data_IF_075880101425
#
_entry.id   IF_075880101425
#
_cell.length_a   1.000
_cell.length_b   1.000
_cell.length_c   1.000
_cell.angle_alpha   90.00
_cell.angle_beta   90.00
_cell.angle_gamma   90.00
#
_symmetry.space_group_name_H-M   'P 1'
#
loop_
_entity.id
_entity.type
_entity.pdbx_description
1 polymer ?
#
# COMPACT_ATOMS: atom_id res chain seq x y z
N UNK A 1 30.76 -70.34 4.72
CA UNK A 1 31.21 -69.58 4.79
C UNK A 1 30.40 -68.55 4.54
N UNK A 2 29.29 -67.67 5.56
CA UNK A 2 28.82 -66.17 5.39
C UNK A 2 29.18 -65.64 5.78
N UNK A 3 29.82 -64.69 4.50
CA UNK A 3 30.47 -63.25 5.53
C UNK A 3 29.46 -62.76 5.59
N UNK A 4 29.10 -62.04 7.00
CA UNK A 4 28.81 -60.87 7.70
C UNK A 4 29.01 -59.81 7.48
N UNK A 5 28.58 -58.77 6.46
CA UNK A 5 28.81 -57.62 5.93
C UNK A 5 27.96 -56.55 7.25
N UNK A 6 29.25 -55.99 8.23
CA UNK A 6 28.77 -55.36 9.13
C UNK A 6 27.83 -54.06 8.95
N UNK A 7 27.30 -54.27 9.75
CA UNK A 7 26.03 -53.05 9.56
C UNK A 7 26.79 -51.35 9.69
N UNK A 8 27.96 -51.36 10.01
CA UNK A 8 28.62 -50.24 10.32
C UNK A 8 29.31 -49.75 9.19
N UNK A 9 29.59 -49.96 7.96
CA UNK A 9 29.80 -49.98 6.58
C UNK A 9 28.59 -49.28 5.75
N UNK A 10 27.59 -49.02 5.90
CA UNK A 10 26.61 -48.87 5.61
C UNK A 10 25.61 -47.23 6.03
N UNK A 11 26.40 -47.22 7.60
CA UNK A 11 25.39 -45.64 7.95
C UNK A 11 26.87 -44.93 7.66
N UNK A 12 28.01 -45.14 7.22
CA UNK A 12 29.09 -44.07 7.00
C UNK A 12 28.75 -43.89 5.24
N UNK A 13 28.70 -44.41 4.62
CA UNK A 13 28.52 -44.12 3.22
C UNK A 13 27.29 -43.23 3.26
N UNK A 14 25.91 -43.28 3.86
CA UNK A 14 24.82 -42.40 3.87
C UNK A 14 24.83 -41.40 4.59
N UNK A 15 25.70 -41.24 5.87
CA UNK A 15 25.95 -39.99 6.20
C UNK A 15 27.24 -38.83 5.18
N UNK A 16 27.95 -39.59 4.64
CA UNK A 16 29.12 -38.76 4.05
C UNK A 16 28.05 -38.36 2.28
N UNK A 17 27.10 -39.32 1.97
CA UNK A 17 25.83 -38.80 0.47
C UNK A 17 25.24 -37.71 1.33
N UNK A 18 24.55 -37.60 2.48
CA UNK A 18 23.92 -36.31 2.75
C UNK A 18 24.48 -35.16 3.29
N UNK A 19 25.75 -35.30 3.24
CA UNK A 19 26.95 -33.78 3.88
C UNK A 19 27.69 -33.46 3.30
N UNK A 20 27.82 -34.57 1.37
CA UNK A 20 28.30 -33.86 0.59
C UNK A 20 27.11 -33.17 0.08
N UNK A 21 25.67 -33.76 -0.44
CA UNK A 21 24.57 -33.15 -1.01
C UNK A 21 24.40 -31.77 -0.52
N UNK A 22 24.38 -31.77 1.20
CA UNK A 22 24.02 -30.74 1.74
C UNK A 22 25.44 -29.45 1.55
N UNK A 23 26.34 -29.84 2.17
CA UNK A 23 27.45 -28.50 1.33
C UNK A 23 27.69 -27.90 -0.17
N UNK A 24 27.14 -28.97 -1.00
CA UNK A 24 26.98 -28.58 -2.42
C UNK A 24 25.96 -27.26 -2.64
N UNK A 25 24.52 -27.88 -1.66
CA UNK A 25 24.02 -26.95 -1.50
C UNK A 25 23.71 -25.08 -1.16
N UNK A 26 24.85 -25.56 0.09
CA UNK A 26 25.42 -24.11 0.67
C UNK A 26 26.38 -23.49 0.48
N UNK A 27 27.40 -23.90 -0.57
CA UNK A 27 28.46 -23.19 -1.31
C UNK A 27 28.30 -22.81 -2.54
N UNK A 28 27.02 -22.71 -3.32
CA UNK A 28 26.85 -22.25 -4.48
C UNK A 28 26.14 -20.81 -4.53
N UNK A 29 25.77 -20.50 -3.37
CA UNK A 29 25.32 -19.22 -2.85
C UNK A 29 25.96 -18.07 -2.58
N UNK A 30 26.50 -17.29 -3.58
CA UNK A 30 27.76 -16.30 -3.80
C UNK A 30 26.90 -15.00 -3.96
N UNK A 31 26.86 -14.31 -3.82
CA UNK A 31 26.04 -13.10 -3.76
C UNK A 31 25.74 -12.55 -5.67
N UNK A 32 26.10 -13.05 -6.62
CA UNK A 32 26.15 -12.77 -7.59
C UNK A 32 25.60 -13.68 -8.83
N UNK A 33 25.33 -14.66 -8.37
CA UNK A 33 24.23 -15.86 -9.65
C UNK A 33 22.41 -15.34 -9.38
N UNK A 34 22.70 -14.70 -10.70
CA UNK A 34 21.27 -13.94 -11.13
C UNK A 34 20.10 -15.47 -10.78
N UNK A 35 19.16 -15.23 -10.71
CA UNK A 35 17.66 -15.88 -9.97
C UNK A 35 17.26 -16.31 -11.15
N UNK A 36 18.11 -17.45 -12.29
CA UNK A 36 17.58 -18.12 -13.32
C UNK A 36 16.84 -19.41 -12.91
N UNK A 37 16.28 -19.61 -11.51
CA UNK A 37 15.83 -20.87 -10.66
C UNK A 37 14.34 -20.54 -11.57
N UNK A 38 13.76 -21.83 -11.80
CA UNK A 38 12.66 -22.00 -11.58
C UNK A 38 11.97 -21.63 -10.62
N UNK A 39 10.39 -21.02 -10.29
CA UNK A 39 9.71 -20.64 -9.25
C UNK A 39 9.66 -22.18 -8.40
N UNK A 40 9.51 -22.62 -8.72
CA UNK A 40 9.38 -24.53 -7.85
C UNK A 40 10.98 -24.91 -7.31
N UNK A 41 11.38 -24.28 -7.69
CA UNK A 41 13.18 -24.52 -7.10
C UNK A 41 14.03 -23.81 -6.08
N UNK A 42 12.92 -22.81 -5.67
CA UNK A 42 13.63 -21.46 -5.02
C UNK A 42 13.45 -22.02 -3.73
N UNK A 43 14.20 -22.74 -2.70
CA UNK A 43 13.78 -23.25 -1.28
C UNK A 43 13.19 -21.80 -0.15
N UNK A 44 12.26 -21.90 0.17
CA UNK A 44 11.54 -21.25 1.23
C UNK A 44 12.84 -20.92 2.06
N UNK A 45 13.25 -19.74 2.20
CA UNK A 45 14.16 -19.27 3.21
C UNK A 45 13.39 -18.32 3.77
N UNK A 46 13.19 -18.72 5.09
CA UNK A 46 13.19 -16.54 5.93
C UNK A 46 14.77 -16.02 6.55
N UNK A 47 14.69 -15.17 6.11
CA UNK A 47 16.01 -14.09 6.04
C UNK A 47 15.28 -13.20 6.73
N UNK A 48 16.25 -13.05 8.16
CA UNK A 48 15.79 -11.53 9.19
C UNK A 48 16.50 -9.94 8.10
N UNK A 49 15.61 -9.33 7.15
CA UNK A 49 15.94 -8.07 6.47
C UNK A 49 16.81 -6.97 7.17
N UNK A 50 17.83 -6.63 6.60
CA UNK A 50 18.66 -5.69 7.40
C UNK A 50 17.69 -4.39 7.82
N UNK A 51 17.86 -3.62 9.11
CA UNK A 51 17.23 -2.51 9.18
C UNK A 51 18.09 -1.65 8.95
N UNK A 52 17.26 -0.05 8.60
CA UNK A 52 18.77 1.00 8.59
C UNK A 52 18.76 1.43 9.77
N UNK A 53 19.23 1.84 10.13
CA UNK A 53 19.55 2.78 11.27
C UNK A 53 18.83 3.81 11.49
N UNK A 54 18.44 4.58 10.20
CA UNK A 54 17.58 5.83 10.55
C UNK A 54 16.90 6.01 8.90
N UNK A 55 15.47 6.42 8.90
CA UNK A 55 14.86 6.60 7.70
C UNK A 55 14.52 8.40 7.70
N UNK A 56 14.71 8.89 7.13
CA UNK A 56 14.03 10.65 6.23
C UNK A 56 12.35 10.35 6.31
N UNK A 57 11.62 10.86 7.16
CA UNK A 57 10.08 10.60 7.00
C UNK A 57 9.86 12.22 6.86
N UNK A 58 8.86 12.78 5.80
CA UNK A 58 8.67 13.73 5.24
C UNK A 58 9.26 14.82 5.63
N UNK A 59 10.71 14.04 5.40
CA UNK A 59 11.91 15.72 5.69
C UNK A 59 12.86 15.42 6.95
N UNK A 60 12.05 14.92 7.78
CA UNK A 60 12.40 14.91 9.08
C UNK A 60 13.42 13.40 9.50
N UNK A 61 14.21 13.69 9.92
CA UNK A 61 15.19 12.54 10.27
C UNK A 61 14.96 11.74 11.87
N UNK A 62 14.64 10.43 11.34
CA UNK A 62 14.58 9.45 12.58
C UNK A 62 15.30 8.56 12.98
N UNK A 63 15.52 8.61 13.99
CA UNK A 63 17.01 7.95 14.51
C UNK A 63 16.25 6.15 14.78
N UNK A 64 16.52 5.27 14.59
CA UNK A 64 16.37 3.57 15.00
C UNK A 64 17.70 3.43 15.88
N UNK A 65 18.66 3.60 16.29
CA UNK A 65 19.09 3.53 17.23
C UNK A 65 18.68 2.76 18.96
N UNK A 66 17.58 3.70 19.23
CA UNK A 66 17.10 3.22 20.07
C UNK A 66 16.54 1.99 20.15
N UNK A 67 16.68 0.84 21.22
CA UNK A 67 16.42 -0.44 21.06
C UNK A 67 14.79 -0.95 20.41
N UNK A 68 13.99 0.18 21.47
CA UNK A 68 12.74 -0.31 21.54
C UNK A 68 12.03 -0.01 20.06
N UNK A 69 12.58 1.57 19.49
CA UNK A 69 12.39 1.62 18.24
C UNK A 69 12.91 0.78 17.30
N UNK A 70 13.91 0.06 17.42
CA UNK A 70 14.50 -0.98 16.21
C UNK A 70 13.28 -1.88 16.26
N UNK A 71 13.51 -2.49 17.44
CA UNK A 71 12.43 -3.69 17.36
C UNK A 71 10.53 -3.29 16.57
N UNK A 72 10.29 -2.32 17.30
CA UNK A 72 9.09 -1.96 16.59
C UNK A 72 9.13 -1.74 14.98
N UNK A 73 10.31 -1.36 14.75
CA UNK A 73 10.57 -1.36 12.81
C UNK A 73 10.79 -2.61 12.44
N UNK A 74 11.43 -3.05 12.82
CA UNK A 74 11.82 -4.53 12.62
C UNK A 74 10.11 -5.76 12.59
N UNK A 75 9.71 -5.44 13.38
CA UNK A 75 8.19 -6.41 13.38
C UNK A 75 7.20 -5.74 12.36
N UNK A 76 7.59 -4.94 11.83
CA UNK A 76 6.14 -4.41 10.94
C UNK A 76 7.17 -4.44 9.23
N UNK A 77 8.54 -4.05 9.35
CA UNK A 77 9.32 -4.89 8.06
C UNK A 77 9.27 -6.53 7.89
N UNK A 78 9.28 -7.12 9.17
CA UNK A 78 9.13 -8.48 8.86
C UNK A 78 7.57 -8.70 8.34
N UNK A 79 6.54 -8.25 8.70
CA UNK A 79 5.03 -8.46 8.52
C UNK A 79 5.33 -7.97 6.75
N UNK A 80 5.83 -6.77 6.14
CA UNK A 80 5.46 -6.76 4.98
C UNK A 80 6.36 -8.08 4.32
N UNK A 81 7.52 -7.87 4.42
CA UNK A 81 8.33 -8.88 3.96
C UNK A 81 7.99 -10.39 3.97
N UNK A 82 7.13 -10.63 4.51
CA UNK A 82 6.54 -12.38 4.85
C UNK A 82 4.81 -11.70 4.87
N UNK A 83 4.68 -11.41 4.12
CA UNK A 83 2.69 -11.18 3.65
C UNK A 83 3.17 -11.14 2.24
N UNK A 84 3.53 -11.98 1.82
CA UNK A 84 3.85 -11.44 0.13
C UNK A 84 2.99 -11.46 -0.69
N UNK A 85 1.55 -12.12 -0.87
CA UNK A 85 0.31 -11.76 -1.42
C UNK A 85 0.43 -10.16 -1.19
N UNK A 86 0.00 -9.70 -0.01
CA UNK A 86 -0.62 -8.07 0.47
C UNK A 86 0.36 -7.49 -0.09
N UNK A 87 1.77 -7.46 -0.15
CA UNK A 87 2.98 -6.46 -0.32
C UNK A 87 2.88 -6.34 -1.47
N UNK A 88 2.99 -7.68 -2.65
CA UNK A 88 2.93 -7.68 -4.10
C UNK A 88 1.55 -6.70 -4.53
N UNK A 89 0.59 -6.26 -4.08
CA UNK A 89 -1.00 -6.41 -4.57
C UNK A 89 -0.69 -5.30 -3.92
N UNK A 90 -0.22 -4.32 -3.49
CA UNK A 90 0.28 -2.79 -2.28
C UNK A 90 1.06 -2.39 -3.38
N UNK A 91 2.48 -2.86 -3.85
CA UNK A 91 3.13 -2.64 -4.97
C UNK A 91 2.52 -2.30 -5.92
N UNK A 92 1.79 -3.05 -7.00
CA UNK A 92 0.99 -3.05 -8.19
C UNK A 92 0.22 -2.34 -8.33
N UNK A 93 -0.71 -2.20 -7.35
CA UNK A 93 -1.30 -1.46 -7.39
C UNK A 93 -0.89 0.78 -7.03
N UNK A 94 -0.04 0.32 -6.22
CA UNK A 94 0.86 1.62 -5.99
C UNK A 94 0.93 2.65 -7.45
N UNK A 95 1.57 1.50 -8.56
CA UNK A 95 2.04 1.76 -9.47
C UNK A 95 0.88 2.55 -10.27
N UNK A 96 -0.32 2.44 -10.06
CA UNK A 96 -1.70 3.05 -10.77
C UNK A 96 -2.18 4.23 -9.83
N UNK A 97 -1.87 4.10 -8.93
CA UNK A 97 -2.33 5.34 -7.66
C UNK A 97 -1.35 5.96 -7.43
N UNK A 98 -0.40 6.00 -7.15
CA UNK A 98 0.89 7.13 -7.24
C UNK A 98 0.86 8.10 -8.00
N UNK A 99 0.99 7.71 -9.34
CA UNK A 99 0.30 9.35 -10.65
C UNK A 99 -0.50 10.18 -10.41
N UNK A 100 -1.68 9.35 -9.44
CA UNK A 100 -2.95 10.50 -9.09
C UNK A 100 -2.99 11.42 -7.91
N UNK A 101 -2.46 10.27 -6.61
CA UNK A 101 -2.25 10.76 -5.51
C UNK A 101 -0.94 12.04 -4.75
N UNK A 102 0.28 11.67 -6.13
CA UNK A 102 1.12 12.37 -5.49
C UNK A 102 1.21 14.14 -6.17
N UNK A 103 1.10 14.43 -7.03
CA UNK A 103 0.42 15.52 -7.47
C UNK A 103 -0.63 16.56 -6.62
N UNK A 104 -1.67 15.55 -5.84
CA UNK A 104 -2.74 16.12 -4.96
C UNK A 104 -1.69 16.59 -3.79
N UNK A 105 -1.48 15.22 -3.22
CA UNK A 105 -0.37 16.24 -2.32
C UNK A 105 0.81 17.04 -2.24
N UNK A 106 1.36 17.49 -3.22
CA UNK A 106 2.05 18.59 -3.59
C UNK A 106 1.61 19.80 -3.37
N UNK A 107 0.14 19.74 -4.71
CA UNK A 107 -1.13 20.50 -4.44
C UNK A 107 -0.72 21.27 -3.39
N UNK A 108 -1.08 20.26 -2.16
CA UNK A 108 -2.09 20.35 -0.72
C UNK A 108 -0.82 20.92 0.44
N UNK A 109 0.86 21.20 -0.24
CA UNK A 109 1.70 21.21 0.72
C UNK A 109 1.41 20.02 1.22
N UNK A 110 1.37 18.30 1.57
CA UNK A 110 1.86 17.68 1.92
C UNK A 110 2.61 16.90 1.65
N UNK A 111 4.02 16.16 2.57
CA UNK A 111 4.68 15.78 2.08
C UNK A 111 4.47 14.29 1.44
N UNK A 112 5.28 13.81 0.63
CA UNK A 112 4.92 12.64 -0.56
C UNK A 112 5.07 11.40 0.27
N UNK A 113 5.67 11.60 1.00
CA UNK A 113 5.77 10.28 2.71
C UNK A 113 4.10 10.02 2.60
N UNK A 114 2.92 10.86 3.01
CA UNK A 114 1.85 10.30 3.37
C UNK A 114 1.20 9.83 2.10
N UNK A 115 1.33 9.26 0.89
CA UNK A 115 1.37 8.08 -0.27
C UNK A 115 1.07 6.91 0.49
N UNK A 116 1.96 6.78 1.60
CA UNK A 116 2.45 4.96 2.17
C UNK A 116 1.41 5.29 3.39
N UNK A 117 0.75 6.33 3.77
CA UNK A 117 -0.60 6.13 4.72
C UNK A 117 -1.83 5.54 4.04
N UNK A 118 -1.98 5.86 2.61
CA UNK A 118 -2.87 5.47 2.21
C UNK A 118 -2.98 3.68 1.57
N UNK A 119 -1.79 3.12 1.57
CA UNK A 119 -1.24 2.09 1.57
C UNK A 119 -1.35 0.91 2.68
N UNK A 120 -0.98 1.66 4.24
CA UNK A 120 -1.34 1.47 5.19
C UNK A 120 -2.40 0.75 5.75
N UNK A 121 -3.63 1.75 5.05
CA UNK A 121 -5.07 2.26 5.08
C UNK A 121 -6.19 1.04 4.97
N UNK A 122 -5.86 0.99 3.23
CA UNK A 122 -6.36 0.07 2.18
C UNK A 122 -5.80 -0.77 1.31
N UNK A 123 -4.25 -0.73 1.94
CA UNK A 123 -3.72 -2.00 1.04
C UNK A 123 -3.98 -1.90 -0.72
N UNK A 124 -4.45 0.00 -0.59
CA UNK A 124 -4.21 0.19 -2.05
C UNK A 124 -5.71 -0.33 -2.95
N UNK A 125 -6.52 -0.56 -2.15
CA UNK A 125 -7.29 -0.97 -2.55
C UNK A 125 -8.72 -0.05 -2.46
N UNK A 126 -8.91 0.75 -4.07
CA UNK A 126 -9.96 1.64 -4.08
C UNK A 126 -11.39 1.16 -3.55
N UNK A 127 -11.68 -0.38 -3.21
CA UNK A 127 -12.72 -0.66 -2.81
C UNK A 127 -13.11 -0.56 -1.36
N UNK A 128 -12.12 -0.98 -0.98
CA UNK A 128 -11.81 -0.90 0.62
C UNK A 128 -12.75 -0.60 1.80
N UNK A 129 -13.62 -1.51 2.54
CA UNK A 129 -14.19 -1.51 3.75
C UNK A 129 -14.29 -1.68 5.19
N UNK A 130 -13.80 -1.00 5.87
CA UNK A 130 -13.22 -2.15 7.25
C UNK A 130 -14.77 -2.06 7.95
N UNK A 131 -14.72 -3.70 9.13
CA UNK A 131 -15.97 -3.86 9.50
C UNK A 131 -16.89 -2.99 10.28
N UNK A 132 -15.99 -1.35 10.81
CA UNK A 132 -16.69 -0.48 11.34
C UNK A 132 -17.08 0.78 10.79
N UNK A 133 -17.05 0.08 9.37
CA UNK A 133 -17.45 1.27 7.78
C UNK A 133 -16.41 2.22 7.59
N UNK A 134 -15.38 2.37 7.80
CA UNK A 134 -14.50 3.45 6.92
C UNK A 134 -14.34 2.40 5.53
N UNK A 135 -14.13 3.81 4.81
CA UNK A 135 -13.90 3.10 3.18
C UNK A 135 -13.15 4.00 2.58
N UNK A 136 -12.78 3.62 1.83
CA UNK A 136 -11.84 3.64 0.01
C UNK A 136 -10.25 3.59 0.60
N UNK A 137 -9.33 4.36 -0.39
CA UNK A 137 -8.26 4.50 -0.43
C UNK A 137 -7.69 5.22 1.16
N UNK A 138 -8.32 5.66 1.53
CA UNK A 138 -7.94 6.74 2.98
C UNK A 138 -8.42 6.27 3.93
N UNK A 139 -9.63 5.35 4.06
CA UNK A 139 -10.40 4.43 5.19
C UNK A 139 -11.36 5.89 6.00
N UNK A 140 -11.71 6.65 5.20
CA UNK A 140 -12.25 7.60 5.97
C UNK A 140 -14.15 6.82 6.75
N UNK A 141 -14.03 7.04 7.73
CA UNK A 141 -15.60 7.12 8.56
C UNK A 141 -16.64 7.99 8.17
N UNK A 142 -17.76 7.60 8.24
CA UNK A 142 -18.98 8.38 7.40
C UNK A 142 -19.04 10.12 7.52
N UNK A 143 -19.01 10.29 9.34
CA UNK A 143 -18.83 11.73 9.64
C UNK A 143 -17.77 12.42 9.68
N UNK A 144 -16.82 12.04 9.53
CA UNK A 144 -15.18 12.37 9.37
C UNK A 144 -15.58 12.98 7.91
N UNK A 145 -15.80 12.07 6.56
CA UNK A 145 -16.00 12.38 5.43
C UNK A 145 -16.05 13.53 5.05
N UNK A 146 -18.22 13.78 5.77
CA UNK A 146 -19.07 14.75 5.38
C UNK A 146 -18.23 15.94 6.02
N UNK A 147 -17.60 15.64 7.09
CA UNK A 147 -16.88 17.12 8.10
C UNK A 147 -15.69 17.59 7.10
N UNK A 148 -15.55 16.96 5.93
CA UNK A 148 -14.18 17.23 5.12
C UNK A 148 -14.95 17.46 3.53
N UNK A 149 -16.41 17.58 3.69
CA UNK A 149 -16.79 18.44 2.41
C UNK A 149 -17.34 16.64 1.65
N UNK A 150 -16.94 15.81 1.64
CA UNK A 150 -17.14 14.76 1.02
C UNK A 150 -18.90 14.31 1.16
N UNK A 151 -19.29 13.69 -0.14
CA UNK A 151 -20.81 13.08 -0.09
C UNK A 151 -20.55 11.46 0.49
N UNK A 152 -21.38 11.41 1.08
CA UNK A 152 -21.71 9.76 1.49
C UNK A 152 -23.16 9.22 1.81
N UNK A 153 -23.65 9.07 0.44
CA UNK A 153 -25.39 8.46 -0.03
C UNK A 153 -25.29 7.13 -0.04
N UNK A 154 -25.99 7.01 -0.63
CA UNK A 154 -26.72 5.24 -0.90
C UNK A 154 -26.03 5.24 -2.59
N UNK A 155 -26.73 6.28 -3.37
CA UNK A 155 -25.85 6.35 -5.00
C UNK A 155 -24.43 6.83 -5.09
N UNK A 156 -24.03 7.89 -4.26
CA UNK A 156 -22.46 8.30 -4.22
C UNK A 156 -22.33 8.25 -3.00
N UNK A 157 -20.96 7.71 -3.00
CA UNK A 157 -20.07 7.88 -1.90
C UNK A 157 -18.48 8.40 -2.46
N UNK A 158 -18.78 9.59 -1.79
CA UNK A 158 -16.97 10.27 -2.39
C UNK A 158 -15.87 9.84 -1.50
N UNK A 159 -16.23 8.93 -0.56
CA UNK A 159 -14.69 8.21 0.13
C UNK A 159 -14.22 6.87 -0.73
N UNK A 160 -14.84 6.87 -1.47
CA UNK A 160 -14.33 6.01 -2.62
C UNK A 160 -13.90 6.92 -4.34
N UNK A 161 -13.87 8.16 -4.42
CA UNK A 161 -13.25 8.76 -4.97
C UNK A 161 -11.99 9.16 -5.10
N UNK A 162 -11.38 8.65 -5.52
CA UNK A 162 -9.65 8.99 -5.55
C UNK A 162 -8.84 10.15 -5.55
N UNK A 163 -9.01 11.00 -5.96
CA UNK A 163 -8.89 12.70 -5.79
C UNK A 163 -9.46 13.25 -4.82
N UNK A 164 -10.68 13.26 -4.75
CA UNK A 164 -11.70 14.26 -3.48
C UNK A 164 -11.43 13.36 -2.19
N UNK A 165 -11.49 12.23 -2.44
CA UNK A 165 -10.80 11.37 -0.74
C UNK A 165 -9.27 12.04 -0.34
N UNK A 166 -8.29 12.11 -1.32
CA UNK A 166 -7.29 12.23 -1.24
C UNK A 166 -7.07 14.00 -0.49
N UNK A 167 -7.94 14.68 -1.26
CA UNK A 167 -7.98 16.57 -0.88
C UNK A 167 -8.91 16.37 0.28
N UNK A 168 -9.10 15.74 0.83
CA UNK A 168 -10.41 15.89 2.32
C UNK A 168 -9.27 15.09 2.83
N UNK A 169 -8.23 14.09 2.70
CA UNK A 169 -7.34 13.58 3.63
C UNK A 169 -6.10 14.80 3.74
N UNK A 170 -5.68 15.27 2.86
CA UNK A 170 -4.79 16.57 2.71
C UNK A 170 -5.45 17.90 3.88
N UNK A 171 -6.43 17.81 3.44
CA UNK A 171 -6.89 19.34 4.37
C UNK A 171 -7.21 18.47 6.00
N UNK A 172 -7.35 17.25 6.59
CA UNK A 172 -7.19 16.48 8.28
C UNK A 172 -5.66 16.40 8.15
N UNK A 173 -4.78 16.20 7.14
CA UNK A 173 -3.25 16.34 7.85
C UNK A 173 -3.07 17.89 8.17
N UNK A 174 -2.98 18.70 7.27
CA UNK A 174 -2.95 19.81 7.39
C UNK A 174 -3.47 20.38 8.59
N UNK A 175 -4.68 20.52 9.00
CA UNK A 175 -5.25 20.76 10.22
C UNK A 175 -4.41 20.00 11.50
N UNK A 176 -4.05 18.70 11.31
CA UNK A 176 -3.40 18.22 12.61
C UNK A 176 -1.68 18.50 12.66
N UNK A 177 -1.19 18.91 11.49
CA UNK A 177 0.19 19.61 11.45
C UNK A 177 0.02 21.00 12.24
N UNK A 178 -1.07 21.80 11.48
CA UNK A 178 -1.21 22.78 12.40
C UNK A 178 -1.21 22.95 14.07
N UNK A 179 -1.80 21.78 14.50
CA UNK A 179 -1.91 21.29 15.78
C UNK A 179 -0.55 21.11 16.28
N UNK A 180 0.05 20.00 15.73
CA UNK A 180 1.04 19.22 16.47
C UNK A 180 2.52 19.77 15.68
N UNK A 181 2.95 20.10 14.71
CA UNK A 181 4.21 20.53 14.34
C UNK A 181 4.79 19.06 13.84
N UNK A 182 4.50 18.24 14.36
CA UNK A 182 5.30 16.92 13.66
C UNK A 182 4.67 15.63 13.08
N UNK A 183 5.01 15.30 12.11
CA UNK A 183 4.26 14.27 10.33
C UNK A 183 4.17 13.34 11.15
N UNK A 184 5.00 12.80 12.34
CA UNK A 184 5.10 11.82 12.38
C UNK A 184 3.51 11.06 13.69
N UNK A 185 3.60 12.47 14.66
CA UNK A 185 2.66 12.86 15.08
C UNK A 185 1.63 12.84 14.16
N UNK A 186 1.33 13.41 13.33
CA UNK A 186 0.20 13.57 12.47
C UNK A 186 -0.48 12.36 12.18
N UNK A 187 0.85 11.40 11.68
CA UNK A 187 0.16 9.97 11.07
C UNK A 187 -0.35 9.23 12.31
N UNK A 188 0.01 9.19 13.39
CA UNK A 188 -0.45 9.07 14.76
C UNK A 188 -1.93 9.00 15.26
N UNK A 189 -2.14 10.87 14.86
CA UNK A 189 -3.76 11.27 14.96
C UNK A 189 -4.68 10.93 14.02
N UNK A 190 -4.30 10.29 12.89
CA UNK A 190 -4.97 9.70 11.70
C UNK A 190 -5.41 8.34 12.24
N UNK A 191 -5.04 7.79 12.78
CA UNK A 191 -4.96 6.31 13.82
C UNK A 191 -6.25 6.51 14.90
N UNK A 192 -5.41 7.49 15.70
CA UNK A 192 -6.06 7.43 17.12
C UNK A 192 -6.73 8.90 17.08
N UNK A 193 -6.84 9.72 16.43
CA UNK A 193 -7.81 10.74 16.28
C UNK A 193 -6.99 11.99 16.97
N UNK A 194 -7.16 13.19 17.02
CA UNK A 194 -6.61 14.54 17.49
C UNK A 194 -6.53 14.09 19.11
N UNK A 195 -7.77 14.54 19.54
CA UNK A 195 -8.10 14.52 20.98
C UNK A 195 -7.42 12.93 21.89
N UNK A 196 -7.14 12.54 21.18
CA UNK A 196 -6.28 11.64 21.74
C UNK A 196 -5.30 10.69 21.60
N UNK A 197 -4.09 11.71 20.63
CA UNK A 197 -2.72 11.77 21.21
C UNK A 197 -2.56 13.15 21.99
N UNK A 198 -3.40 14.55 21.61
CA UNK A 198 -2.97 15.28 22.75
C UNK A 198 -3.34 15.27 23.98
N UNK A 199 -4.11 14.17 24.46
CA UNK A 199 -4.29 13.84 25.69
C UNK A 199 -3.51 12.81 26.47
N UNK A 200 -2.69 12.22 25.59
CA UNK A 200 -1.43 11.22 25.99
C UNK A 200 0.04 11.97 25.84
N UNK A 201 0.06 13.15 25.15
CA UNK A 201 0.90 13.87 24.92
C UNK A 201 1.14 14.66 26.74
N UNK A 202 0.22 15.56 26.78
CA UNK A 202 -0.16 15.89 28.15
C UNK A 202 -0.21 15.02 29.38
N UNK A 203 -0.53 14.26 29.50
CA UNK A 203 -0.57 12.71 30.54
C UNK A 203 1.48 12.16 30.47
N UNK A 204 1.99 12.14 29.05
CA UNK A 204 3.20 11.58 29.34
C UNK A 204 4.20 12.83 29.27
N UNK A 205 4.24 14.06 29.15
CA UNK A 205 5.12 14.98 29.04
C UNK A 205 5.92 14.94 27.77
N UNK A 206 5.68 14.35 26.63
CA UNK A 206 6.50 14.20 25.56
C UNK A 206 5.68 14.68 24.62
N UNK A 207 6.55 15.17 23.69
CA UNK A 207 6.33 16.44 22.55
C UNK A 207 5.57 15.15 21.18
N UNK A 208 6.45 13.90 21.09
CA UNK A 208 6.22 13.44 19.72
C UNK A 208 5.81 12.07 20.01
N UNK A 209 5.12 11.81 18.80
CA UNK A 209 4.28 10.35 19.02
C UNK A 209 5.16 9.22 19.51
N UNK A 210 5.97 9.51 18.20
CA UNK A 210 7.09 8.03 18.25
C UNK A 210 7.39 7.64 19.81
N UNK A 211 7.45 8.84 20.70
CA UNK A 211 8.05 8.88 22.20
C UNK A 211 6.90 8.44 22.94
N UNK A 212 5.69 8.33 22.78
CA UNK A 212 4.70 8.28 23.63
C UNK A 212 4.31 6.51 23.49
N UNK A 213 3.42 6.41 24.97
CA UNK A 213 3.10 4.97 25.08
C UNK A 213 1.65 4.85 24.74
N UNK A 214 1.36 4.39 23.57
CA UNK A 214 0.51 4.10 22.87
C UNK A 214 -0.12 3.08 22.95
N UNK A 215 -1.92 3.10 22.36
CA UNK A 215 -2.24 1.75 22.42
C UNK A 215 -1.32 0.37 21.39
N UNK A 216 -1.75 -0.60 21.55
CA UNK A 216 -1.09 -1.53 20.38
C UNK A 216 -1.29 -0.83 18.96
N UNK A 217 -2.31 -0.61 18.43
CA UNK A 217 -2.42 -0.76 16.97
C UNK A 217 -1.72 0.85 16.39
N UNK A 218 -2.03 1.70 17.42
CA UNK A 218 -1.68 3.07 16.92
C UNK A 218 -0.22 3.04 17.19
N UNK A 219 0.75 2.10 17.91
CA UNK A 219 2.03 2.24 18.28
C UNK A 219 3.12 1.57 17.06
N UNK A 220 1.88 0.32 16.76
CA UNK A 220 2.30 0.16 15.12
C UNK A 220 2.31 0.61 14.04
N UNK A 221 0.99 1.88 14.05
CA UNK A 221 0.78 2.44 12.85
C UNK A 221 2.13 3.09 12.15
N UNK A 222 2.84 3.92 13.70
CA UNK A 222 3.91 4.64 13.40
C UNK A 222 4.63 3.77 12.40
N UNK A 223 5.23 3.08 13.33
CA UNK A 223 5.94 1.79 12.37
C UNK A 223 5.73 1.31 11.24
N UNK A 224 4.27 0.89 10.53
CA UNK A 224 4.63 0.24 9.56
C UNK A 224 4.67 1.73 8.80
N UNK A 225 4.15 2.75 8.79
CA UNK A 225 4.12 3.78 7.50
C UNK A 225 5.63 3.77 7.40
N UNK A 226 6.59 3.95 7.74
CA UNK A 226 8.05 3.76 8.05
C UNK A 226 8.39 2.75 7.63
N UNK A 227 7.96 1.14 7.77
CA UNK A 227 8.34 0.33 7.26
C UNK A 227 7.85 -0.09 5.71
N UNK A 228 6.61 1.15 5.33
CA UNK A 228 6.16 0.88 4.11
C UNK A 228 6.56 1.75 3.01
N UNK A 229 7.05 2.57 3.60
CA UNK A 229 8.22 3.90 3.26
C UNK A 229 9.76 3.10 2.46
N UNK A 230 10.35 2.48 3.86
CA UNK A 230 11.44 1.76 3.58
C UNK A 230 11.29 0.66 2.30
N UNK A 231 10.51 -0.36 2.33
CA UNK A 231 9.94 -1.42 1.49
C UNK A 231 9.93 -0.91 -0.01
N UNK A 232 9.19 -0.10 -0.27
CA UNK A 232 8.70 0.50 -1.31
C UNK A 232 9.63 1.33 -2.21
N UNK A 233 10.45 2.09 -1.20
CA UNK A 233 12.11 2.25 -1.51
C UNK A 233 12.81 1.78 -2.15
N UNK A 234 12.82 0.63 -2.41
CA UNK A 234 13.68 -0.88 -2.89
C UNK A 234 12.72 -1.86 -2.38
N UNK A 235 12.02 -2.49 -3.24
CA UNK A 235 11.72 -3.62 -3.21
C UNK A 235 12.25 -4.92 -2.85
N UNK A 236 13.17 -4.98 -3.69
CA UNK A 236 14.37 -5.66 -3.97
C UNK A 236 15.25 -6.35 -2.82
N UNK A 237 15.42 -5.31 -1.93
CA UNK A 237 15.85 -5.46 -0.80
C UNK A 237 15.09 -6.61 -0.20
N UNK A 238 14.35 -6.59 -0.35
CA UNK A 238 13.00 -7.30 0.71
C UNK A 238 12.33 -8.74 0.28
N UNK A 239 13.04 -9.11 -1.07
CA UNK A 239 12.88 -10.39 -1.96
C UNK A 239 11.50 -10.20 -2.69
N UNK A 240 11.34 -8.57 -3.14
CA UNK A 240 9.53 -8.92 -3.99
C UNK A 240 10.84 -8.74 -5.17
N UNK A 241 10.44 -9.54 -6.23
CA UNK A 241 10.65 -9.58 -7.60
C UNK A 241 10.21 -9.10 -8.34
N UNK A 242 9.90 -7.76 -9.06
CA UNK A 242 8.60 -7.76 -9.91
C UNK A 242 9.37 -7.09 -11.16
N UNK A 243 8.38 -6.90 -12.13
CA UNK A 243 8.96 -6.61 -14.20
C UNK A 243 7.65 -5.73 -14.22
N UNK A 244 8.19 -5.09 -15.05
CA UNK A 244 7.01 -3.82 -15.73
C UNK A 244 5.97 -4.43 -15.94
N UNK A 245 5.93 -5.59 -16.71
CA UNK A 245 4.70 -6.28 -17.11
C UNK A 245 4.01 -6.86 -16.02
N UNK A 246 4.16 -6.64 -14.65
CA UNK A 246 3.21 -7.23 -13.23
C UNK A 246 2.58 -6.45 -12.72
N UNK A 247 3.55 -5.01 -12.82
CA UNK A 247 2.65 -3.65 -12.24
C UNK A 247 1.13 -3.35 -12.81
N UNK A 248 0.14 -2.85 -12.23
CA UNK A 248 -1.11 -2.57 -12.93
C UNK A 248 -0.50 -0.65 -13.38
N UNK A 249 -1.00 -0.54 -14.95
CA UNK A 249 -1.01 0.81 -14.89
C UNK A 249 -2.19 1.36 -14.76
N UNK A 250 -1.69 3.27 -14.67
CA UNK A 250 -2.92 3.45 -15.01
C UNK A 250 -4.39 3.36 -15.60
N UNK A 251 -5.38 3.54 -15.67
CA UNK A 251 -6.94 3.52 -16.50
C UNK A 251 -6.60 4.54 -17.63
N UNK A 252 -6.38 4.39 -18.71
CA UNK A 252 -6.11 5.36 -19.56
C UNK A 252 -7.62 5.79 -19.80
N UNK A 253 -7.70 7.43 -19.27
CA UNK A 253 -8.80 8.19 -19.60
C UNK A 253 -9.10 8.59 -20.80
N UNK A 254 -10.23 8.79 -21.40
CA UNK A 254 -10.41 9.09 -23.02
C UNK A 254 -10.91 10.55 -22.80
N UNK A 255 -11.77 10.88 -22.06
CA UNK A 255 -12.54 12.63 -21.79
C UNK A 255 -13.21 12.26 -20.46
N UNK A 256 -13.30 13.09 -19.61
CA UNK A 256 -14.36 13.17 -18.57
C UNK A 256 -15.68 13.91 -18.95
N UNK A 257 -16.89 13.36 -18.72
CA UNK A 257 -18.58 14.33 -18.75
C UNK A 257 -18.70 14.49 -17.17
N UNK A 258 -19.21 15.73 -17.41
CA UNK A 258 -20.00 16.96 -16.34
C UNK A 258 -21.00 16.10 -16.40
N UNK A 259 -21.78 15.05 -15.23
CA UNK A 259 -23.51 14.86 -15.76
C UNK A 259 -24.24 15.78 -13.98
N UNK A 260 -25.38 16.62 -13.77
CA UNK A 260 -26.07 17.16 -13.42
C UNK A 260 -27.72 17.12 -13.61
N UNK A 261 -27.62 15.95 -14.32
CA UNK A 261 -29.39 15.33 -14.58
C UNK A 261 -28.95 14.00 -13.72
N UNK A 262 -30.48 13.75 -13.55
CA UNK A 262 -30.80 12.07 -13.35
C UNK A 262 -30.06 11.04 -14.15
N UNK A 263 -29.42 10.06 -13.50
CA UNK A 263 -29.00 8.97 -14.38
C UNK A 263 -30.13 7.90 -14.19
N UNK A 264 -30.67 6.94 -15.05
CA UNK A 264 -31.54 6.43 -14.77
C UNK A 264 -30.81 4.95 -14.62
N UNK A 265 -29.95 4.91 -15.80
CA UNK A 265 -28.72 4.14 -15.86
C UNK A 265 -27.57 3.73 -16.45
N UNK A 266 -26.65 4.15 -15.23
CA UNK A 266 -25.15 4.31 -15.68
C UNK A 266 -24.68 2.93 -17.10
N UNK A 267 -25.18 1.52 -16.77
CA UNK A 267 -25.30 0.93 -18.06
C UNK A 267 -25.25 1.46 -19.37
N UNK A 268 -26.04 2.24 -19.23
CA UNK A 268 -26.26 2.66 -20.72
C UNK A 268 -25.52 3.96 -21.49
N UNK A 269 -24.91 4.38 -20.01
CA UNK A 269 -23.75 5.73 -20.34
C UNK A 269 -22.44 5.31 -20.84
N UNK A 270 -22.36 4.01 -19.97
CA UNK A 270 -21.13 2.67 -20.21
C UNK A 270 -21.37 2.23 -21.61
N UNK A 271 -22.08 1.87 -22.47
CA UNK A 271 -22.43 1.67 -23.79
C UNK A 271 -22.17 2.74 -24.78
N UNK A 272 -22.85 3.42 -24.25
CA UNK A 272 -22.73 4.46 -25.45
C UNK A 272 -21.60 5.12 -25.89
N UNK A 273 -20.24 4.52 -24.82
CA UNK A 273 -18.64 4.71 -24.79
C UNK A 273 -18.39 3.63 -25.18
N UNK A 274 -18.97 2.52 -25.57
CA UNK A 274 -18.25 1.02 -25.66
C UNK A 274 -17.74 0.41 -24.34
N UNK A 275 -18.26 0.76 -23.42
CA UNK A 275 -17.80 0.06 -22.41
C UNK A 275 -18.88 -0.99 -21.02
N UNK A 276 -18.15 -1.47 -20.26
CA UNK A 276 -19.29 -2.51 -19.30
C UNK A 276 -19.28 -1.41 -18.63
N UNK A 277 -20.62 -1.75 -17.60
CA UNK A 277 -20.75 -0.74 -16.28
C UNK A 277 -19.70 -1.23 -15.64
N UNK A 278 -19.15 -1.98 -15.52
CA UNK A 278 -17.78 -2.51 -14.12
C UNK A 278 -16.66 -1.53 -14.85
N UNK A 279 -16.40 -1.93 -16.38
CA UNK A 279 -14.82 -0.59 -16.28
C UNK A 279 -15.75 1.09 -16.50
N UNK A 280 -16.54 1.30 -16.48
CA UNK A 280 -17.07 2.60 -15.87
C UNK A 280 -16.89 3.04 -14.53
N UNK A 281 -17.69 1.69 -13.15
CA UNK A 281 -16.92 1.88 -12.47
C UNK A 281 -16.04 1.47 -11.55
N UNK A 282 -14.80 0.96 -12.29
CA UNK A 282 -13.43 1.08 -11.92
C UNK A 282 -12.90 2.38 -12.69
N UNK A 283 -13.13 2.94 -12.80
CA UNK A 283 -12.53 4.60 -13.20
C UNK A 283 -13.71 5.79 -12.43
N UNK A 284 -14.52 4.92 -11.82
CA UNK A 284 -15.74 6.38 -10.87
C UNK A 284 -15.90 5.29 -9.94
N UNK A 285 -15.49 4.75 -8.63
CA UNK A 285 -15.44 3.62 -7.89
C UNK A 285 -16.26 4.32 -6.57
N UNK A 286 -16.54 5.68 -6.56
CA UNK A 286 -17.94 6.88 -6.22
C UNK A 286 -19.35 6.31 -6.59
N UNK A 287 -19.44 5.81 -7.76
CA UNK A 287 -21.31 5.06 -8.49
C UNK A 287 -21.61 4.61 -7.22
N UNK A 288 -22.19 3.78 -6.69
CA UNK A 288 -22.50 3.09 -5.23
C UNK A 288 -23.45 2.14 -6.26
N UNK A 289 -24.80 2.56 -7.00
CA UNK A 289 -25.89 1.69 -7.51
C UNK A 289 -25.71 1.87 -8.94
N UNK A 290 -27.15 1.44 -9.31
CA UNK A 290 -26.92 0.90 -11.21
C UNK A 290 -27.55 2.46 -11.81
N UNK A 291 -28.17 3.57 -10.72
CA UNK A 291 -28.91 4.98 -11.22
C UNK A 291 -28.02 6.10 -10.30
N UNK A 292 -28.60 7.09 -10.68
CA UNK A 292 -27.93 8.21 -9.64
C UNK A 292 -29.41 9.22 -10.19
N UNK A 293 -30.28 9.54 -8.81
CA UNK A 293 -31.14 10.94 -8.96
C UNK A 293 -30.29 11.55 -8.42
N UNK A 294 -30.66 12.72 -9.07
CA UNK A 294 -29.72 13.90 -8.79
C UNK A 294 -30.79 15.25 -9.01
N UNK A 295 -31.76 15.44 -7.95
CA UNK A 295 -33.00 16.16 -7.83
C UNK A 295 -32.25 17.68 -7.35
N UNK A 296 -31.20 18.24 -7.17
CA UNK A 296 -30.39 19.01 -7.33
C UNK A 296 -29.33 19.87 -7.92
N UNK A 297 -29.61 18.78 -9.09
CA UNK A 297 -28.42 19.31 -10.00
C UNK A 297 -26.73 19.56 -9.90
N UNK A 298 -26.48 18.75 -8.41
CA UNK A 298 -25.41 18.42 -8.41
C UNK A 298 -24.37 18.30 -9.58
N UNK A 299 -23.29 18.89 -9.73
CA UNK A 299 -22.51 18.34 -11.01
C UNK A 299 -21.49 17.15 -10.91
N UNK A 300 -21.49 16.33 -11.11
CA UNK A 300 -19.63 14.98 -10.88
C UNK A 300 -19.65 14.87 -12.23
N UNK A 301 -18.23 14.65 -11.81
CA UNK A 301 -17.28 14.66 -13.08
C UNK A 301 -17.12 12.76 -13.34
N UNK A 302 -17.05 12.33 -14.31
CA UNK A 302 -17.62 11.07 -14.64
C UNK A 302 -16.55 10.89 -15.57
N UNK A 303 -15.16 10.37 -15.09
CA UNK A 303 -14.09 9.47 -16.03
C UNK A 303 -14.67 8.30 -16.82
N UNK A 304 -14.58 8.78 -18.10
CA UNK A 304 -14.82 7.80 -19.17
C UNK A 304 -13.57 7.33 -19.69
N UNK A 305 -13.28 5.65 -19.04
CA UNK A 305 -12.15 4.79 -20.12
C UNK A 305 -11.85 5.06 -21.36
N UNK A 306 -10.84 4.77 -21.81
CA UNK A 306 -10.49 4.09 -23.36
C UNK A 306 -10.93 3.00 -23.58
N UNK A 307 -11.78 3.10 -24.10
CA UNK A 307 -12.24 1.46 -24.23
C UNK A 307 -10.96 0.36 -24.49
N UNK A 308 -10.18 1.25 -26.02
CA UNK A 308 -9.17 0.39 -26.40
C UNK A 308 -8.46 0.30 -25.77
N UNK A 309 -7.78 1.06 -24.95
CA UNK A 309 -6.56 1.04 -24.05
C UNK A 309 -6.85 0.41 -22.78
N UNK A 310 -7.55 -0.10 -22.52
CA UNK A 310 -8.37 -0.85 -21.38
C UNK A 310 -7.90 -2.73 -21.53
N UNK A 311 -7.52 -2.60 -22.97
CA UNK A 311 -7.08 -4.29 -23.38
C UNK A 311 -5.53 -4.35 -22.84
N UNK A 312 -5.23 -5.76 -21.80
CA UNK A 312 -3.84 -6.38 -21.22
C UNK A 312 -2.50 -5.67 -22.39
N UNK A 313 -1.28 -5.09 -22.20
CA UNK A 313 -0.41 -5.14 -23.24
C UNK A 313 1.29 -4.68 -22.35
N UNK A 314 1.17 -6.01 -21.89
CA UNK A 314 2.68 -6.28 -21.22
C UNK A 314 3.71 -4.88 -21.77
N UNK A 315 3.96 -4.60 -23.05
CA UNK A 315 5.05 -3.81 -23.47
C UNK A 315 4.85 -2.41 -22.69
N UNK A 316 3.28 -1.86 -22.56
CA UNK A 316 3.18 -0.59 -22.52
C UNK A 316 3.50 -0.32 -20.87
N UNK A 317 3.05 -1.43 -20.03
CA UNK A 317 3.35 -1.14 -18.47
C UNK A 317 4.73 -0.59 -18.35
N UNK A 318 4.45 0.57 -17.47
CA UNK A 318 6.24 1.33 -17.12
C UNK A 318 6.12 1.38 -15.53
N UNK A 319 7.05 1.04 -14.97
CA UNK A 319 6.86 1.27 -13.34
C UNK A 319 7.05 2.80 -13.24
N UNK A 320 6.19 3.33 -12.18
CA UNK A 320 6.25 4.36 -11.85
C UNK A 320 7.37 5.08 -10.90
N UNK A 321 8.04 3.96 -10.36
CA UNK A 321 9.48 4.26 -9.76
C UNK A 321 10.35 3.13 -10.54
N UNK A 322 11.33 2.95 -11.14
CA UNK A 322 12.25 2.49 -11.89
C UNK A 322 13.16 1.25 -10.86
N UNK A 323 12.96 1.74 -9.40
CA UNK A 323 13.56 0.85 -8.23
C UNK A 323 12.93 -0.29 -7.68
N UNK A 324 11.15 -0.21 -8.26
CA UNK A 324 10.33 -1.47 -7.91
C UNK A 324 10.72 -2.68 -9.04
N UNK A 325 11.21 -2.21 -9.90
CA UNK A 325 11.41 -3.85 -11.11
C UNK A 325 13.36 -3.94 -11.45
N UNK A 326 12.80 -5.28 -11.55
CA UNK A 326 13.94 -5.52 -12.11
C UNK A 326 13.98 -5.92 -13.31
N UNK A 327 15.22 -5.63 -14.01
CA UNK A 327 15.38 -5.98 -15.58
C UNK A 327 15.52 -7.09 -16.35
#
# INVERSE_FOLDING_TARGET
MKKIISKRNIVFITAATVAGVATSLFTGYTERDNFNMPYSQIPFCAVSPKLPGEITFAGEKILLTAQDRRERLDREILAFTYSHINTLLQLKRANRLFPIVEPILKECGIPDDFKYLMIIESNGDIYAKSTVGACGLWQFMDNTARSYGLEVGKHVDERYHIEKATRAACAYLKESYDEFGDWLTVAATYNAGRAGISKRIEKQKEQKAIDLQLVPETSRYIFRLLAAKTIFSNPVNFGFTIKNRDLYPPLPIAKTLTISTDVPCWADIAKKHGLTFMQLREANPWIRETEMPNKTGKRYEVLIPDSAGLHYNPEETVAHNACWVVK
#
